data_IF_632366873302
#
_entry.id   IF_632366873302
#
_cell.length_a   1.000
_cell.length_b   1.000
_cell.length_c   1.000
_cell.angle_alpha   90.00
_cell.angle_beta   90.00
_cell.angle_gamma   90.00
#
_symmetry.space_group_name_H-M   'P 1'
#
loop_
_entity.id
_entity.type
_entity.pdbx_description
1 polymer ?
#
# COMPACT_ATOMS: atom_id res chain seq x y z
N UNK A 1 -21.26 0.63 -15.34
CA UNK A 1 -19.86 -0.48 -15.12
C UNK A 1 -19.04 0.38 -16.65
N UNK A 2 -18.14 1.08 -16.41
CA UNK A 2 -17.71 1.59 -17.79
C UNK A 2 -17.37 -0.02 -18.83
N UNK A 3 -17.71 0.66 -19.97
CA UNK A 3 -18.14 -0.12 -21.35
C UNK A 3 -16.89 -1.08 -21.49
N UNK A 4 -15.60 -0.66 -21.36
CA UNK A 4 -14.03 -1.00 -21.66
C UNK A 4 -13.72 -2.07 -20.77
N UNK A 5 -14.56 -2.06 -19.11
CA UNK A 5 -13.94 -2.89 -18.14
C UNK A 5 -14.67 -4.49 -18.45
N UNK A 6 -13.65 -5.35 -18.74
CA UNK A 6 -14.55 -6.43 -19.38
C UNK A 6 -14.76 -7.46 -17.58
N UNK A 7 -13.72 -7.37 -17.17
CA UNK A 7 -13.96 -8.61 -15.58
C UNK A 7 -12.93 -7.92 -14.33
N UNK A 8 -13.80 -7.60 -13.71
CA UNK A 8 -13.49 -7.58 -11.84
C UNK A 8 -13.36 -8.78 -10.85
N UNK A 9 -12.16 -9.28 -10.55
CA UNK A 9 -11.83 -9.87 -9.49
C UNK A 9 -12.67 -10.31 -8.47
N UNK A 10 -13.50 -10.95 -8.05
CA UNK A 10 -14.06 -10.98 -6.98
C UNK A 10 -13.27 -11.60 -5.82
N UNK A 11 -11.99 -11.68 -5.66
CA UNK A 11 -11.34 -12.29 -5.02
C UNK A 11 -10.08 -11.06 -4.61
N UNK A 12 -9.83 -10.87 -3.31
CA UNK A 12 -8.69 -9.73 -3.50
C UNK A 12 -7.02 -10.36 -3.32
N UNK A 13 -6.24 -9.91 -4.35
CA UNK A 13 -4.74 -10.22 -4.06
C UNK A 13 -4.01 -9.29 -3.75
N UNK A 14 -2.69 -9.76 -3.39
CA UNK A 14 -2.11 -9.00 -2.73
C UNK A 14 -0.67 -8.59 -3.61
N UNK A 15 -0.96 -7.27 -3.52
CA UNK A 15 0.03 -7.02 -4.73
C UNK A 15 1.02 -5.73 -4.72
N UNK A 16 1.77 -5.76 -5.69
CA UNK A 16 2.58 -4.07 -5.51
C UNK A 16 1.56 -3.31 -6.80
N UNK A 17 1.43 -1.87 -6.18
CA UNK A 17 0.76 -1.15 -7.01
C UNK A 17 1.10 0.13 -7.83
N UNK A 18 1.07 0.63 -9.00
CA UNK A 18 2.06 1.71 -9.45
C UNK A 18 0.92 2.65 -10.04
N UNK A 19 0.89 4.10 -9.24
CA UNK A 19 -0.14 4.62 -10.47
C UNK A 19 0.21 4.61 -11.67
N UNK A 20 -0.49 4.44 -12.71
CA UNK A 20 -0.31 4.92 -14.19
C UNK A 20 0.44 6.44 -14.25
N UNK A 21 1.58 6.13 -15.32
CA UNK A 21 2.19 7.49 -16.11
C UNK A 21 2.58 6.99 -17.34
N UNK A 22 2.31 8.28 -18.04
CA UNK A 22 2.88 7.91 -19.59
C UNK A 22 4.05 7.63 -19.81
N UNK A 23 4.83 8.48 -19.09
CA UNK A 23 6.35 7.80 -19.32
C UNK A 23 7.01 6.69 -19.38
N UNK A 24 6.33 5.66 -18.25
CA UNK A 24 6.57 4.38 -17.98
C UNK A 24 6.12 3.11 -18.32
N UNK A 25 4.67 3.71 -18.72
CA UNK A 25 3.96 2.58 -19.26
C UNK A 25 2.88 2.81 -20.73
N UNK A 26 3.74 3.77 -21.39
CA UNK A 26 3.35 4.18 -22.71
C UNK A 26 2.40 5.56 -23.07
N UNK A 27 2.55 6.02 -24.53
CA UNK A 27 1.05 7.05 -24.18
C UNK A 27 -0.29 6.45 -24.79
N UNK A 28 -1.38 7.05 -24.16
CA UNK A 28 -2.58 6.82 -24.42
C UNK A 28 -3.08 7.55 -25.85
N UNK A 29 -2.80 7.51 -27.17
CA UNK A 29 -3.01 8.66 -27.97
C UNK A 29 -3.51 8.14 -28.95
N UNK A 30 -3.72 6.46 -28.75
CA UNK A 30 -4.90 5.82 -30.36
C UNK A 30 -5.93 5.64 -29.13
N UNK A 31 -5.79 5.68 -27.80
CA UNK A 31 -7.05 5.30 -26.53
C UNK A 31 -8.04 6.54 -27.07
N UNK A 32 -9.16 6.12 -26.81
CA UNK A 32 -10.81 7.49 -26.67
C UNK A 32 -10.32 8.24 -25.01
N UNK A 33 -10.61 9.17 -24.92
CA UNK A 33 -10.10 10.29 -24.20
C UNK A 33 -11.15 9.44 -22.61
N UNK A 34 -12.05 8.72 -22.94
CA UNK A 34 -12.70 8.33 -21.85
C UNK A 34 -12.05 7.41 -21.07
N UNK A 35 -11.17 6.24 -21.93
CA UNK A 35 -10.53 5.43 -21.46
C UNK A 35 -8.91 5.45 -20.77
N UNK A 36 -8.45 6.62 -21.50
CA UNK A 36 -7.32 7.80 -21.61
C UNK A 36 -7.10 8.05 -20.13
N UNK A 37 -8.43 8.85 -19.83
CA UNK A 37 -8.72 9.52 -18.29
C UNK A 37 -8.78 8.42 -16.97
N UNK A 38 -9.53 6.93 -17.40
CA UNK A 38 -9.47 6.25 -16.29
C UNK A 38 -8.36 5.72 -16.34
N UNK A 39 -7.68 5.08 -17.10
CA UNK A 39 -6.22 4.60 -16.80
C UNK A 39 -5.21 5.62 -16.14
N UNK A 40 -5.25 7.07 -16.59
CA UNK A 40 -4.12 8.03 -16.19
C UNK A 40 -4.61 8.26 -15.15
N UNK A 41 -5.97 7.91 -13.79
CA UNK A 41 -6.14 8.59 -12.94
C UNK A 41 -6.18 7.40 -12.06
N UNK A 42 -5.69 5.84 -12.43
CA UNK A 42 -5.84 4.52 -11.17
C UNK A 42 -4.75 4.01 -11.68
N UNK A 43 -4.62 2.71 -10.66
CA UNK A 43 -3.38 2.15 -10.44
C UNK A 43 -3.32 1.03 -11.43
N UNK A 44 -2.09 0.71 -11.63
CA UNK A 44 -1.52 -0.73 -12.42
C UNK A 44 -1.30 -1.57 -11.31
N UNK A 45 -1.55 -2.94 -11.91
CA UNK A 45 -0.68 -3.90 -10.66
C UNK A 45 0.67 -4.34 -11.40
N UNK A 46 2.08 -3.82 -10.96
CA UNK A 46 3.40 -4.09 -11.36
C UNK A 46 3.69 -5.58 -11.16
N UNK A 47 3.48 -6.35 -9.70
CA UNK A 47 3.69 -7.22 -9.48
C UNK A 47 2.33 -8.14 -8.29
N UNK A 48 1.74 -8.79 -8.16
CA UNK A 48 0.74 -10.04 -8.01
C UNK A 48 1.64 -11.14 -6.77
N UNK A 49 1.53 -10.72 -5.54
CA UNK A 49 2.29 -11.89 -4.78
C UNK A 49 1.83 -13.02 -4.54
N UNK A 50 2.14 -14.18 -4.86
CA UNK A 50 1.21 -15.32 -4.27
C UNK A 50 1.83 -16.01 -3.20
N UNK A 51 0.95 -16.70 -2.63
CA UNK A 51 1.18 -17.32 -1.19
C UNK A 51 2.55 -18.07 -0.67
N UNK A 52 2.92 -18.60 -1.72
CA UNK A 52 4.67 -19.33 -1.47
C UNK A 52 5.27 -18.21 -2.12
N UNK A 53 5.35 -17.58 -2.37
CA UNK A 53 6.20 -16.46 -2.31
C UNK A 53 6.54 -15.39 -1.26
N UNK A 54 5.51 -15.91 -0.28
CA UNK A 54 5.25 -14.27 0.68
C UNK A 54 6.01 -14.76 1.27
N UNK A 55 6.60 -15.87 2.03
CA UNK A 55 7.55 -16.07 2.73
C UNK A 55 8.62 -16.19 2.90
N UNK A 56 9.19 -15.88 1.45
CA UNK A 56 10.65 -15.37 0.74
C UNK A 56 11.01 -14.46 0.81
N UNK A 57 10.13 -13.25 1.47
CA UNK A 57 10.75 -11.71 1.93
C UNK A 57 11.35 -11.79 2.64
N UNK A 58 12.37 -12.42 3.01
CA UNK A 58 13.46 -12.22 3.85
C UNK A 58 14.45 -12.81 3.04
N UNK A 59 15.27 -11.39 2.57
CA UNK A 59 16.69 -11.47 1.63
C UNK A 59 18.02 -12.07 2.41
N UNK A 60 18.10 -13.61 2.38
CA UNK A 60 19.14 -13.92 3.47
C UNK A 60 20.55 -13.72 2.95
N UNK A 61 20.40 -14.12 1.44
CA UNK A 61 21.36 -14.47 0.33
C UNK A 61 21.76 -13.59 -1.01
N UNK A 62 21.05 -12.59 -1.77
CA UNK A 62 21.21 -12.39 -3.00
C UNK A 62 21.21 -10.93 -3.13
N UNK A 63 21.78 -10.02 -3.60
CA UNK A 63 22.27 -8.57 -4.37
C UNK A 63 20.58 -8.83 -4.61
N UNK A 64 20.15 -9.35 -5.14
CA UNK A 64 19.34 -9.25 -5.44
C UNK A 64 17.97 -8.68 -4.62
N UNK A 65 16.90 -8.03 -4.88
CA UNK A 65 15.85 -7.80 -4.10
C UNK A 65 14.39 -8.20 -4.23
N UNK A 66 13.32 -8.52 -3.42
CA UNK A 66 12.50 -8.81 -3.80
C UNK A 66 11.19 -8.27 -4.76
N UNK A 67 11.34 -9.20 -5.94
CA UNK A 67 11.05 -8.74 -6.66
C UNK A 67 11.35 -8.11 -8.27
N UNK A 68 13.06 -7.97 -8.23
CA UNK A 68 13.62 -7.53 -9.05
C UNK A 68 13.35 -5.85 -9.00
N UNK A 69 12.63 -5.30 -7.97
CA UNK A 69 12.55 -4.00 -8.04
C UNK A 69 13.92 -3.20 -6.68
N UNK A 70 14.05 -2.00 -7.42
CA UNK A 70 14.96 -1.05 -6.23
C UNK A 70 14.30 -0.97 -5.40
N UNK A 71 15.29 -0.43 -3.95
CA UNK A 71 14.58 -0.38 -2.75
C UNK A 71 13.63 1.34 -3.20
N UNK A 72 14.45 2.37 -3.45
CA UNK A 72 13.94 3.51 -3.92
C UNK A 72 13.99 3.73 -5.67
N UNK A 73 13.23 4.18 -6.18
CA UNK A 73 12.74 4.37 -7.70
C UNK A 73 13.74 6.29 -7.70
N UNK A 74 14.44 5.45 -8.56
CA UNK A 74 15.28 6.69 -9.32
C UNK A 74 14.34 7.05 -10.27
N UNK A 75 13.58 8.45 -9.90
CA UNK A 75 12.71 9.03 -10.97
C UNK A 75 13.37 9.92 -11.47
N UNK A 76 13.36 10.30 -13.22
CA UNK A 76 13.60 11.34 -14.12
C UNK A 76 12.37 12.09 -13.50
N UNK A 77 12.82 13.58 -13.54
CA UNK A 77 11.72 14.66 -12.66
C UNK A 77 10.58 14.76 -14.53
N UNK A 78 9.98 14.20 -13.87
CA UNK A 78 8.70 13.99 -15.09
C UNK A 78 7.65 14.33 -13.65
N UNK A 79 6.04 15.23 -14.77
CA UNK A 79 5.13 15.55 -14.58
C UNK A 79 3.89 14.81 -14.63
N UNK A 80 3.60 14.40 -13.82
CA UNK A 80 1.92 13.17 -14.10
C UNK A 80 0.99 14.19 -14.67
N UNK A 81 0.57 14.18 -15.74
CA UNK A 81 -0.58 14.27 -16.73
C UNK A 81 -1.85 15.13 -15.92
N UNK A 82 -2.30 14.41 -14.81
CA UNK A 82 -3.05 14.65 -13.75
C UNK A 82 -3.19 14.84 -12.86
N UNK A 83 -2.02 13.92 -12.12
CA UNK A 83 -1.65 14.14 -10.55
C UNK A 83 -0.47 15.22 -10.25
N UNK A 84 -0.78 16.33 -9.60
CA UNK A 84 -0.02 17.29 -9.12
C UNK A 84 0.99 17.23 -8.38
N UNK A 85 0.75 15.65 -7.09
CA UNK A 85 1.75 15.78 -6.23
C UNK A 85 2.26 14.26 -6.15
N UNK A 86 2.33 13.76 -7.67
CA UNK A 86 2.96 12.10 -8.10
C UNK A 86 3.79 11.55 -7.24
N UNK A 87 5.31 12.31 -7.42
CA UNK A 87 6.36 11.81 -7.11
C UNK A 87 6.67 12.04 -5.64
N UNK A 88 5.87 12.52 -4.60
CA UNK A 88 5.26 12.23 -3.10
C UNK A 88 4.53 11.26 -2.95
N UNK A 89 3.65 10.50 -3.62
CA UNK A 89 3.07 9.58 -3.46
C UNK A 89 3.83 8.35 -4.16
N UNK A 90 4.56 7.54 -5.06
CA UNK A 90 5.28 7.08 -5.77
C UNK A 90 6.73 7.01 -5.42
N UNK A 91 6.98 7.48 -4.25
CA UNK A 91 8.44 7.54 -3.46
C UNK A 91 8.72 6.13 -3.40
N UNK A 92 7.90 5.14 -2.78
CA UNK A 92 8.21 3.67 -2.49
C UNK A 92 7.19 2.68 -2.35
N UNK A 93 7.73 1.60 -3.34
CA UNK A 93 6.53 0.20 -4.00
C UNK A 93 6.31 0.22 -2.58
N UNK A 94 4.83 -0.04 -2.46
CA UNK A 94 3.82 -0.21 -1.19
C UNK A 94 3.11 -1.59 -1.65
N UNK A 95 3.03 -2.21 -0.67
CA UNK A 95 2.32 -3.56 -1.22
C UNK A 95 1.08 -3.59 -0.18
N UNK A 96 0.00 -3.54 -0.98
CA UNK A 96 -1.35 -3.20 -1.25
C UNK A 96 -2.17 -4.69 -1.31
N UNK A 97 -3.28 -4.74 -0.41
CA UNK A 97 -3.87 -5.76 -1.07
C UNK A 97 -5.41 -5.31 -1.85
N UNK A 98 -5.33 -5.87 -3.12
CA UNK A 98 -5.86 -4.97 -4.29
C UNK A 98 -7.00 -5.83 -4.86
N UNK A 99 -8.14 -5.16 -5.44
CA UNK A 99 -9.32 -5.99 -6.08
C UNK A 99 -8.69 -5.88 -7.70
N UNK A 100 -8.46 -6.76 -8.75
CA UNK A 100 -7.89 -6.68 -9.96
C UNK A 100 -8.97 -6.27 -10.99
N UNK A 101 -8.90 -5.54 -11.78
CA UNK A 101 -9.79 -4.99 -12.60
C UNK A 101 -8.87 -5.09 -14.45
N UNK A 102 -9.63 -6.26 -14.92
CA UNK A 102 -9.06 -6.44 -16.26
C UNK A 102 -9.60 -5.43 -17.62
N UNK A 103 -8.98 -4.59 -18.51
CA UNK A 103 -9.68 -4.01 -19.60
C UNK A 103 -9.60 -4.85 -20.83
N UNK A 104 -10.11 -4.40 -21.61
CA UNK A 104 -9.94 -4.59 -22.91
C UNK A 104 -8.39 -4.55 -23.79
N UNK A 105 -8.05 -3.49 -23.29
CA UNK A 105 -7.07 -2.74 -23.52
C UNK A 105 -5.74 -3.34 -23.18
N UNK A 106 -5.66 -4.75 -22.58
CA UNK A 106 -4.82 -5.54 -22.28
C UNK A 106 -3.88 -5.01 -20.54
N UNK A 107 -4.50 -3.52 -20.52
CA UNK A 107 -3.47 -3.64 -19.43
C UNK A 107 -4.20 -4.20 -18.23
N UNK A 108 -3.12 -4.25 -17.26
CA UNK A 108 -4.00 -5.04 -15.69
C UNK A 108 -4.06 -3.88 -14.67
N UNK A 109 -5.26 -3.57 -14.43
CA UNK A 109 -5.82 -2.35 -13.22
C UNK A 109 -5.61 -2.77 -12.03
N UNK A 110 -5.51 -2.02 -10.70
CA UNK A 110 -5.82 -2.95 -10.02
C UNK A 110 -6.81 -1.55 -8.79
N UNK A 111 -7.59 -1.74 -7.69
CA UNK A 111 -7.92 -0.70 -7.03
C UNK A 111 -7.17 -1.31 -5.18
N UNK A 112 -6.68 -0.59 -4.74
CA UNK A 112 -6.40 -0.72 -3.24
C UNK A 112 -7.02 -0.58 -2.73
N UNK A 113 -7.28 -2.14 -1.65
CA UNK A 113 -8.12 -1.90 -0.56
C UNK A 113 -7.52 -1.44 0.96
N UNK A 114 -6.60 -1.71 1.04
CA UNK A 114 -5.81 -1.53 1.95
C UNK A 114 -6.16 -0.12 3.14
N UNK A 115 -6.78 0.38 2.18
CA UNK A 115 -7.03 1.85 3.25
C UNK A 115 -7.61 2.23 4.44
N UNK A 116 -8.69 1.52 4.55
CA UNK A 116 -9.71 1.08 5.52
C UNK A 116 -8.87 0.27 6.58
N UNK A 117 -8.18 -0.51 5.99
CA UNK A 117 -6.76 -1.76 7.11
C UNK A 117 -6.21 -0.69 7.63
N UNK A 118 -5.35 0.22 6.97
CA UNK A 118 -4.55 1.77 7.91
C UNK A 118 -4.73 2.08 8.74
N UNK A 119 -6.07 2.91 8.25
CA UNK A 119 -6.61 3.08 9.40
C UNK A 119 -7.32 2.68 10.65
N UNK A 120 -7.69 1.10 10.46
CA UNK A 120 -7.79 0.37 11.60
C UNK A 120 -6.71 0.26 12.32
N UNK A 121 -5.77 -0.32 11.39
CA UNK A 121 -4.41 0.13 12.81
C UNK A 121 -3.67 0.72 12.59
N UNK A 122 -3.52 2.15 12.42
CA UNK A 122 -2.95 3.16 13.21
C UNK A 122 -3.85 3.44 14.50
N UNK A 123 -5.18 3.34 14.52
CA UNK A 123 -6.10 3.28 15.63
C UNK A 123 -5.91 2.65 16.62
N UNK A 124 -5.54 1.15 16.32
CA UNK A 124 -5.25 -0.03 17.25
C UNK A 124 -3.98 0.14 17.85
N UNK A 125 -2.56 0.60 17.18
CA UNK A 125 -1.58 0.68 17.80
C UNK A 125 -1.46 2.28 18.26
N UNK A 126 -1.94 3.07 18.33
CA UNK A 126 -2.04 4.25 18.90
C UNK A 126 -2.44 4.18 20.29
N UNK A 127 -3.85 3.01 20.51
CA UNK A 127 -4.45 2.63 21.80
C UNK A 127 -3.50 1.66 22.42
N UNK A 128 -3.21 0.83 22.05
CA UNK A 128 -1.89 -0.61 22.45
C UNK A 128 -0.47 0.40 22.93
N UNK A 129 -0.23 1.97 22.46
CA UNK A 129 0.50 2.68 23.07
C UNK A 129 0.19 3.07 24.12
N UNK A 130 -1.05 3.49 24.01
CA UNK A 130 -1.76 3.78 25.89
C UNK A 130 -1.93 3.22 26.60
N UNK A 131 -2.25 2.28 26.07
CA UNK A 131 -2.31 0.71 27.52
C UNK A 131 -0.75 0.48 27.58
N UNK A 132 0.16 0.27 26.68
CA UNK A 132 1.49 0.16 27.15
C UNK A 132 2.21 1.52 28.13
N UNK A 133 1.63 2.67 27.86
CA UNK A 133 1.78 3.63 28.84
C UNK A 133 1.53 3.51 30.02
N UNK A 134 0.30 3.46 30.38
CA UNK A 134 -0.33 2.98 31.29
C UNK A 134 0.05 1.98 32.52
N UNK A 135 0.42 0.38 31.81
CA UNK A 135 0.93 -0.37 32.26
C UNK A 135 2.23 0.15 32.87
N UNK A 136 3.25 1.01 31.74
CA UNK A 136 4.81 1.20 32.36
C UNK A 136 4.64 2.14 33.69
N UNK A 137 3.17 3.01 33.64
CA UNK A 137 2.95 4.31 35.21
C UNK A 137 3.02 2.85 35.85
N UNK A 138 1.94 2.12 35.56
CA UNK A 138 1.36 0.84 36.85
C UNK A 138 2.27 0.04 37.68
N UNK A 139 3.38 -0.14 36.66
CA UNK A 139 4.76 -0.88 37.37
C UNK A 139 5.90 -0.15 37.96
N UNK A 140 5.52 1.47 37.47
CA UNK A 140 7.08 1.93 38.52
C UNK A 140 7.06 1.98 39.79
N UNK A 141 8.44 1.76 40.65
CA UNK A 141 8.40 1.58 41.62
C UNK A 141 7.64 2.43 42.88
N UNK A 142 7.46 3.79 42.33
CA UNK A 142 6.60 4.81 43.42
C UNK A 142 4.92 4.48 42.88
N UNK A 143 5.04 3.53 42.32
CA UNK A 143 3.16 3.34 42.17
C UNK A 143 3.09 2.50 42.87
N UNK A 144 3.64 1.42 43.23
CA UNK A 144 3.96 -0.11 43.73
C UNK A 144 3.85 0.19 44.96
N UNK A 145 5.11 1.31 45.71
CA UNK A 145 5.14 1.52 47.01
C UNK A 145 3.57 2.18 47.37
N UNK A 146 3.33 3.41 46.71
CA UNK A 146 2.07 3.90 46.74
C UNK A 146 0.77 3.21 47.22
N UNK A 147 0.57 1.90 46.43
CA UNK A 147 -0.21 0.77 46.48
C UNK A 147 -0.19 0.13 47.58
N UNK A 148 1.03 -0.21 48.44
CA UNK A 148 1.79 -0.93 49.45
C UNK A 148 0.63 -0.07 50.60
N UNK A 149 1.05 0.99 50.57
CA UNK A 149 0.77 1.85 52.04
C UNK A 149 -0.70 2.40 51.83
N UNK A 150 -1.28 2.43 50.76
CA UNK A 150 -2.36 2.82 50.92
C UNK A 150 -3.91 2.29 50.25
N UNK A 151 -3.14 0.65 49.71
CA UNK A 151 -4.30 -0.03 49.32
C UNK A 151 -4.95 -0.16 47.85
N UNK A 152 -4.94 1.48 47.83
CA UNK A 152 -5.18 1.96 46.38
C UNK A 152 -5.03 1.68 44.74
N UNK A 153 -5.74 1.65 44.26
CA UNK A 153 -4.95 1.58 42.51
C UNK A 153 -5.10 3.14 41.85
N UNK A 154 -4.38 3.36 41.15
CA UNK A 154 -4.67 4.25 40.45
C UNK A 154 -5.64 4.56 39.52
#
# INVERSE_FOLDING_TARGET
MNDFVELIEPKYKLAICELYHPYFHGDLNDEDNKVKNYLYNSYLCAYTIEEDELYDLYPWRSHERPWGLPLERSWPDVKHPSIRNYHNIVKKYALEIVQMIHINTGHQMCIPKTFWLKIIQRKYKNYYKKLQERIRRAKHPKALFKRQITGKRF
#
